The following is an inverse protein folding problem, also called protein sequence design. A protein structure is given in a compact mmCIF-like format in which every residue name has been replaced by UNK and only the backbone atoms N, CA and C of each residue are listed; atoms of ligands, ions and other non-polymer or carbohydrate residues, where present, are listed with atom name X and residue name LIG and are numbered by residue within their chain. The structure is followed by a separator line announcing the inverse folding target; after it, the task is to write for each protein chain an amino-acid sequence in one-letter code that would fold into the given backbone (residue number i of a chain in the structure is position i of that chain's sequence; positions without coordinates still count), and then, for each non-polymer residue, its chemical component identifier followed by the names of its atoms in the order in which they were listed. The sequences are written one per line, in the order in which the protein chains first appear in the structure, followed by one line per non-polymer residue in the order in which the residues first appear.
data_IF_023154942616
#
_entry.id   IF_023154942616
#
_cell.length_a   1.000
_cell.length_b   1.000
_cell.length_c   1.000
_cell.angle_alpha   90.00
_cell.angle_beta   90.00
_cell.angle_gamma   90.00
#
_symmetry.space_group_name_H-M   'P 1'
#
loop_
_entity.id
_entity.type
_entity.pdbx_description
1 polymer ?
#
# COMPACT_ATOMS: atom_id res chain seq x y z
N UNK A 1 -2.92 -45.82 -22.00
CA UNK A 1 -2.82 -45.52 -23.53
C UNK A 1 -3.79 -43.99 -23.81
N UNK A 2 -3.30 -43.29 -23.01
CA UNK A 2 -4.57 -41.71 -22.50
C UNK A 2 -3.87 -40.72 -23.56
N UNK A 3 -4.83 -40.49 -24.78
CA UNK A 3 -4.76 -39.47 -26.14
C UNK A 3 -4.12 -38.14 -24.95
N UNK A 4 -3.07 -37.69 -25.52
CA UNK A 4 -2.30 -36.35 -25.08
C UNK A 4 -2.31 -35.41 -26.38
N UNK A 5 -3.41 -35.10 -27.23
CA UNK A 5 -3.61 -34.62 -28.17
C UNK A 5 -5.20 -34.10 -28.10
N UNK A 6 -5.11 -32.54 -27.68
CA UNK A 6 -5.49 -31.36 -28.31
C UNK A 6 -5.69 -30.39 -27.05
N UNK A 7 -4.66 -29.91 -26.96
CA UNK A 7 -4.19 -28.39 -26.30
C UNK A 7 -4.16 -27.50 -27.50
N UNK A 8 -5.19 -26.29 -27.55
CA UNK A 8 -5.03 -25.41 -28.32
C UNK A 8 -3.62 -25.00 -28.45
N UNK A 9 -3.13 -24.89 -29.40
CA UNK A 9 -1.79 -24.20 -29.50
C UNK A 9 -2.14 -22.60 -28.71
N UNK A 10 -1.77 -22.04 -27.65
CA UNK A 10 -1.62 -20.87 -27.68
C UNK A 10 -0.47 -20.12 -28.66
N UNK A 11 -1.14 -19.38 -29.45
CA UNK A 11 -0.38 -18.48 -30.50
C UNK A 11 0.18 -17.79 -29.09
N UNK A 12 1.36 -17.97 -29.51
CA UNK A 12 2.70 -17.00 -28.36
C UNK A 12 2.72 -16.05 -28.91
N UNK A 13 1.68 -14.83 -28.47
CA UNK A 13 1.70 -13.52 -28.81
C UNK A 13 2.93 -13.03 -28.87
N UNK A 14 3.67 -12.74 -30.15
CA UNK A 14 5.21 -12.07 -30.38
C UNK A 14 5.25 -10.88 -29.32
N UNK A 15 5.93 -11.33 -27.67
CA UNK A 15 6.49 -10.72 -26.35
C UNK A 15 7.69 -10.83 -26.29
N UNK A 16 8.72 -11.73 -27.67
CA UNK A 16 9.75 -11.94 -26.90
C UNK A 16 11.11 -10.19 -27.68
N UNK A 17 11.70 -10.44 -26.54
CA UNK A 17 12.75 -8.79 -27.08
C UNK A 17 13.33 -8.71 -28.69
N UNK A 18 13.11 -9.81 -29.20
CA UNK A 18 13.36 -10.45 -30.62
C UNK A 18 12.09 -9.93 -31.62
N UNK A 19 10.98 -9.53 -30.91
CA UNK A 19 9.59 -9.50 -31.52
C UNK A 19 9.69 -7.72 -31.29
N UNK A 20 10.34 -7.30 -30.52
CA UNK A 20 9.98 -5.80 -29.91
C UNK A 20 11.37 -5.10 -30.06
N UNK A 21 12.55 -5.82 -31.44
CA UNK A 21 13.32 -4.96 -31.51
C UNK A 21 14.73 -4.76 -30.38
N UNK A 22 14.59 -5.60 -29.39
CA UNK A 22 15.47 -5.99 -28.43
C UNK A 22 14.91 -5.27 -26.93
N UNK A 23 13.81 -4.35 -26.91
CA UNK A 23 13.23 -4.08 -25.77
C UNK A 23 12.28 -5.55 -24.96
N UNK A 24 12.24 -4.74 -23.73
CA UNK A 24 11.59 -5.89 -22.91
C UNK A 24 9.96 -5.16 -22.70
N UNK A 25 9.35 -5.92 -22.19
CA UNK A 25 7.86 -5.76 -21.83
C UNK A 25 7.71 -4.53 -21.21
N UNK A 26 8.44 -4.93 -19.95
CA UNK A 26 8.69 -4.05 -19.08
C UNK A 26 9.30 -2.50 -18.92
N UNK A 27 10.45 -2.89 -19.94
CA UNK A 27 11.08 -1.25 -20.27
C UNK A 27 9.48 -0.35 -21.48
N UNK A 28 9.00 -1.06 -22.28
CA UNK A 28 7.73 -0.69 -22.54
C UNK A 28 6.13 0.14 -22.03
N UNK A 29 6.38 -1.11 -20.68
CA UNK A 29 5.29 -0.19 -19.92
C UNK A 29 5.86 0.87 -18.75
N UNK A 30 7.21 0.86 -18.82
CA UNK A 30 7.54 1.64 -17.83
C UNK A 30 7.36 3.33 -18.90
N UNK A 31 7.85 3.06 -20.39
CA UNK A 31 7.77 4.23 -21.19
C UNK A 31 6.73 4.73 -20.91
N UNK A 32 5.23 3.61 -21.47
CA UNK A 32 4.09 4.11 -21.37
C UNK A 32 3.32 4.96 -20.05
N UNK A 33 4.00 4.43 -19.20
CA UNK A 33 3.59 5.10 -17.64
C UNK A 33 4.53 6.45 -17.68
N UNK A 34 4.97 6.52 -18.18
CA UNK A 34 6.32 8.17 -18.07
C UNK A 34 5.02 9.18 -19.24
N UNK A 35 4.30 8.39 -19.89
CA UNK A 35 3.59 9.38 -20.91
C UNK A 35 4.75 9.39 -22.25
N UNK A 36 5.30 8.02 -22.82
CA UNK A 36 5.95 7.95 -23.91
C UNK A 36 7.11 9.27 -23.84
N UNK A 37 7.70 9.81 -22.90
CA UNK A 37 8.94 10.71 -22.45
C UNK A 37 9.62 10.13 -21.38
N UNK A 38 11.30 10.56 -21.91
CA UNK A 38 11.56 10.83 -23.07
C UNK A 38 11.13 10.29 -24.30
N UNK A 39 11.19 10.75 -25.68
CA UNK A 39 10.74 10.02 -26.48
C UNK A 39 12.21 9.63 -26.88
N UNK A 40 11.72 7.98 -27.47
CA UNK A 40 12.45 7.25 -27.33
C UNK A 40 12.74 6.30 -29.30
N UNK A 41 13.37 6.99 -29.99
CA UNK A 41 13.06 6.50 -31.57
C UNK A 41 13.27 4.92 -31.64
N UNK A 42 14.00 4.34 -30.74
CA UNK A 42 14.16 2.93 -31.15
C UNK A 42 12.83 2.10 -30.56
N UNK A 43 11.81 2.60 -29.88
CA UNK A 43 10.31 2.53 -29.87
C UNK A 43 9.75 3.00 -30.27
N UNK A 44 10.00 4.46 -30.72
CA UNK A 44 8.63 4.85 -31.26
C UNK A 44 8.76 4.35 -33.05
N UNK A 45 9.93 3.87 -33.70
CA UNK A 45 9.81 3.49 -34.85
C UNK A 45 9.68 2.31 -35.14
N UNK A 46 9.70 1.08 -34.10
CA UNK A 46 9.52 -0.44 -34.38
C UNK A 46 8.05 -0.48 -34.04
N UNK A 47 7.71 -1.17 -35.30
CA UNK A 47 6.56 -1.25 -35.37
C UNK A 47 5.86 -3.03 -34.55
N UNK A 48 6.58 -3.21 -34.09
CA UNK A 48 6.76 -4.81 -32.57
C UNK A 48 6.35 -3.66 -31.25
N UNK A 49 7.60 -2.45 -31.32
CA UNK A 49 7.06 -1.98 -29.88
C UNK A 49 5.90 -1.29 -30.01
N UNK A 50 5.13 -0.64 -30.95
CA UNK A 50 3.83 0.20 -31.09
C UNK A 50 2.67 -0.79 -30.89
N UNK A 51 3.33 -1.74 -31.70
CA UNK A 51 1.87 -3.05 -31.29
C UNK A 51 1.58 -3.14 -29.84
N UNK A 52 2.53 -3.60 -29.24
CA UNK A 52 3.13 -4.14 -27.89
C UNK A 52 2.13 -2.88 -26.79
N UNK A 53 3.04 -1.21 -27.03
CA UNK A 53 2.29 -0.60 -26.18
C UNK A 53 0.84 0.01 -26.78
N UNK A 54 -0.07 -0.17 -27.86
CA UNK A 54 -1.34 -0.50 -28.05
C UNK A 54 -2.11 -1.60 -27.52
N UNK A 55 -1.25 -2.62 -27.34
CA UNK A 55 -2.12 -3.19 -26.66
C UNK A 55 -2.19 -3.29 -25.01
N UNK A 56 -0.71 -2.81 -24.47
CA UNK A 56 -0.81 -2.24 -22.85
C UNK A 56 -1.97 -1.08 -22.64
N UNK A 57 -1.74 0.13 -23.88
CA UNK A 57 -2.96 0.88 -23.47
C UNK A 57 -4.17 0.61 -23.41
N UNK A 58 -4.64 -0.45 -24.78
CA UNK A 58 -6.09 -1.66 -24.20
C UNK A 58 -6.43 -1.59 -22.96
N UNK A 59 -5.11 -2.49 -22.32
CA UNK A 59 -4.77 -3.46 -21.03
C UNK A 59 -5.89 -2.53 -20.07
N UNK A 60 -4.75 -1.35 -19.95
CA UNK A 60 -4.76 -0.29 -18.92
C UNK A 60 -6.35 0.27 -18.99
N UNK A 61 -6.81 0.45 -20.07
CA UNK A 61 -7.67 0.71 -20.28
C UNK A 61 -8.97 0.26 -19.96
N UNK A 62 -8.95 -0.78 -20.19
CA UNK A 62 -9.96 -2.09 -19.83
C UNK A 62 -9.97 -2.43 -18.24
N UNK A 63 -8.51 -2.15 -17.54
CA UNK A 63 -8.52 -2.25 -15.85
C UNK A 63 -9.11 -1.04 -15.28
N UNK A 64 -8.94 0.28 -15.95
CA UNK A 64 -9.80 1.32 -15.43
C UNK A 64 -11.55 1.45 -15.67
N UNK A 65 -11.57 0.83 -16.81
CA UNK A 65 -13.09 0.16 -17.31
C UNK A 65 -14.03 -1.01 -16.01
N UNK A 66 -13.12 -1.98 -15.75
CA UNK A 66 -13.49 -2.83 -14.93
C UNK A 66 -13.65 -2.45 -13.66
N UNK A 67 -12.77 -1.19 -13.35
CA UNK A 67 -12.40 -0.74 -11.71
C UNK A 67 -13.80 0.22 -11.77
N UNK A 68 -14.11 1.32 -12.55
CA UNK A 68 -15.37 2.40 -12.50
C UNK A 68 -16.71 1.41 -12.80
N UNK A 69 -16.70 0.30 -13.57
CA UNK A 69 -18.01 -0.46 -13.29
C UNK A 69 -18.06 -1.66 -11.96
N UNK A 70 -17.16 -1.83 -11.55
CA UNK A 70 -17.41 -1.93 -10.03
C UNK A 70 -17.49 -0.92 -8.70
N UNK A 71 -16.49 -0.01 -9.06
CA UNK A 71 -17.51 1.42 -8.53
C UNK A 71 -18.82 1.60 -8.85
N UNK A 72 -18.75 1.32 -9.76
CA UNK A 72 -20.62 1.92 -9.98
C UNK A 72 -21.50 0.96 -9.32
N UNK A 73 -21.15 -0.39 -9.36
CA UNK A 73 -22.02 -2.15 -8.63
C UNK A 73 -22.19 -1.39 -6.89
N UNK A 74 -21.22 -0.78 -6.68
CA UNK A 74 -21.08 -1.07 -4.81
C UNK A 74 -22.40 -0.38 -4.63
N UNK A 75 -23.13 -0.76 -3.76
CA UNK A 75 -24.05 0.90 -3.05
C UNK A 75 -22.94 1.53 -2.45
N UNK A 76 -23.71 2.81 -2.44
CA UNK A 76 -23.25 3.99 -2.42
C UNK A 76 -22.29 3.58 -0.95
N UNK A 77 -20.79 3.99 -0.73
CA UNK A 77 -20.14 3.96 0.09
C UNK A 77 -20.00 5.18 0.80
N UNK A 78 -20.89 5.20 2.03
CA UNK A 78 -20.56 6.39 2.65
C UNK A 78 -19.15 7.39 2.62
N UNK A 79 -19.60 8.34 1.53
CA UNK A 79 -17.94 9.38 1.04
C UNK A 79 -17.36 9.44 2.31
N UNK A 80 -17.64 9.52 3.33
CA UNK A 80 -17.15 9.86 4.59
C UNK A 80 -15.95 8.58 5.16
N UNK A 81 -16.16 7.58 4.64
CA UNK A 81 -15.38 6.67 5.03
C UNK A 81 -14.08 6.89 4.22
N UNK A 82 -14.47 6.84 2.60
CA UNK A 82 -13.37 7.13 1.57
C UNK A 82 -12.19 8.72 1.80
N UNK A 83 -13.16 9.39 2.51
CA UNK A 83 -12.49 10.63 2.69
C UNK A 83 -11.32 10.60 4.24
N UNK A 84 -12.25 9.69 4.97
CA UNK A 84 -10.99 9.68 6.42
C UNK A 84 -10.46 8.70 5.86
N UNK A 85 -9.92 7.20 5.21
CA UNK A 85 -8.85 6.74 4.52
C UNK A 85 -8.18 8.22 3.58
N UNK A 86 -8.71 8.48 2.38
CA UNK A 86 -7.80 9.70 1.81
C UNK A 86 -7.39 11.03 2.92
N UNK A 87 -7.43 11.32 3.35
CA UNK A 87 -7.37 12.11 4.61
C UNK A 87 -5.87 11.21 5.77
N UNK A 88 -6.25 9.84 6.18
CA UNK A 88 -5.18 9.14 6.94
C UNK A 88 -3.94 8.61 5.55
N UNK A 89 -4.19 8.45 4.53
CA UNK A 89 -3.23 8.88 3.58
C UNK A 89 -1.80 9.66 3.51
N UNK A 90 -2.81 10.98 2.98
CA UNK A 90 -2.46 12.46 3.04
C UNK A 90 -1.85 13.02 4.17
N UNK A 91 -2.13 12.59 6.11
CA UNK A 91 -1.68 12.97 6.49
C UNK A 91 0.17 12.13 6.70
N UNK A 92 -0.26 10.51 6.95
CA UNK A 92 0.71 10.39 7.00
C UNK A 92 2.11 10.28 5.55
N UNK A 93 1.48 10.69 4.97
CA UNK A 93 2.67 11.36 3.51
C UNK A 93 3.17 12.64 3.75
N UNK A 94 2.97 13.53 4.82
CA UNK A 94 3.20 14.32 5.61
C UNK A 94 4.29 14.45 6.47
N UNK A 95 5.55 14.43 6.28
CA UNK A 95 6.75 14.62 7.13
C UNK A 95 6.62 14.33 8.77
N UNK A 96 6.10 15.26 9.01
CA UNK A 96 6.09 16.19 10.36
C UNK A 96 7.03 16.51 10.91
N UNK A 97 6.91 16.23 12.48
CA UNK A 97 8.25 16.81 13.10
C UNK A 97 9.32 15.56 13.10
N UNK A 98 10.26 15.97 12.97
CA UNK A 98 11.66 15.28 13.15
C UNK A 98 11.77 14.56 14.59
N UNK A 99 12.17 13.63 14.74
CA UNK A 99 12.21 12.67 15.82
C UNK A 99 14.18 12.18 16.12
N UNK A 100 14.77 12.91 17.09
CA UNK A 100 16.14 12.57 16.61
C UNK A 100 16.48 11.06 17.29
N UNK A 101 17.68 10.65 16.88
CA UNK A 101 18.64 9.06 17.44
C UNK A 101 19.78 9.83 18.03
N UNK A 102 19.96 9.13 19.09
CA UNK A 102 21.45 9.40 19.75
C UNK A 102 22.34 9.58 19.07
N UNK A 103 23.39 10.02 18.94
CA UNK A 103 24.22 9.74 17.62
C UNK A 103 25.65 9.94 18.86
N UNK A 104 26.74 8.84 18.67
CA UNK A 104 27.77 8.35 19.13
C UNK A 104 28.79 10.33 18.63
N UNK A 105 28.36 10.20 17.23
CA UNK A 105 29.19 11.56 16.44
C UNK A 105 28.18 13.01 16.56
N UNK A 106 28.76 13.32 17.37
CA UNK A 106 28.03 15.35 17.74
C UNK A 106 27.72 15.81 16.35
N UNK A 107 28.51 15.49 15.33
CA UNK A 107 28.61 15.80 13.57
C UNK A 107 27.77 15.09 13.04
N UNK A 108 26.89 14.55 12.90
CA UNK A 108 26.04 13.62 12.32
C UNK A 108 24.52 13.57 13.33
N UNK A 109 23.45 14.21 12.21
CA UNK A 109 22.61 14.77 12.83
C UNK A 109 21.23 13.59 12.04
N UNK A 110 21.27 11.79 13.19
CA UNK A 110 20.34 11.30 12.59
C UNK A 110 18.84 11.86 13.06
N UNK A 111 17.69 10.93 12.35
CA UNK A 111 16.43 10.97 12.74
C UNK A 111 15.47 10.11 12.08
N UNK A 112 14.43 10.09 12.58
CA UNK A 112 13.49 9.83 11.55
C UNK A 112 11.97 10.96 11.88
N UNK A 113 11.67 10.82 10.76
CA UNK A 113 9.91 11.83 10.81
C UNK A 113 8.75 11.09 11.20
N UNK A 114 7.70 11.75 11.90
CA UNK A 114 6.88 11.11 12.46
C UNK A 114 5.94 10.45 10.81
N UNK A 115 5.89 11.03 10.19
CA UNK A 115 5.06 10.32 9.10
C UNK A 115 5.97 8.89 8.75
N UNK A 116 7.46 8.52 8.51
CA UNK A 116 7.99 7.34 8.81
C UNK A 116 7.25 6.40 9.90
N UNK A 117 7.33 6.96 11.57
CA UNK A 117 7.33 6.44 12.58
C UNK A 117 5.68 6.07 12.10
N UNK A 118 4.62 7.12 12.06
CA UNK A 118 3.63 6.17 11.23
C UNK A 118 3.29 5.29 10.40
N UNK A 119 4.25 5.00 9.74
CA UNK A 119 4.50 4.25 8.26
C UNK A 119 4.82 2.58 9.30
N UNK A 120 5.51 2.74 9.94
CA UNK A 120 5.88 1.80 10.97
C UNK A 120 5.08 1.18 12.16
N UNK A 121 4.02 1.91 12.54
CA UNK A 121 2.48 1.48 13.08
C UNK A 121 1.61 0.91 12.32
N UNK A 122 1.57 1.27 11.12
CA UNK A 122 0.99 0.83 10.10
C UNK A 122 1.31 -0.46 9.61
N UNK A 123 2.16 -0.82 9.63
CA UNK A 123 3.09 -2.28 9.37
C UNK A 123 2.51 -2.98 9.64
N UNK A 124 2.55 -2.63 11.56
CA UNK A 124 2.13 -3.88 12.41
C UNK A 124 0.55 -4.30 11.84
N UNK A 125 0.15 -3.68 11.42
CA UNK A 125 -1.24 -4.35 11.09
C UNK A 125 -1.25 -5.56 10.34
N UNK A 126 -0.43 -5.63 9.09
CA UNK A 126 -0.08 -6.93 8.28
C UNK A 126 0.55 -8.10 9.59
N UNK A 127 0.68 -8.08 10.08
CA UNK A 127 0.77 -9.08 11.41
C UNK A 127 -0.56 -9.35 12.36
N UNK A 128 -1.66 -8.91 12.08
CA UNK A 128 -3.23 -8.46 13.17
C UNK A 128 -3.89 -9.09 11.90
N UNK A 129 -4.39 -10.04 11.58
CA UNK A 129 -5.90 -10.02 10.96
C UNK A 129 -6.89 -9.74 11.35
N UNK A 130 -7.96 -8.99 10.68
CA UNK A 130 -9.33 -8.67 11.56
C UNK A 130 -9.04 -7.13 11.75
N UNK A 131 -7.53 -6.61 11.60
CA UNK A 131 -7.91 -4.98 11.93
C UNK A 131 -7.23 -4.48 10.50
N UNK A 132 -7.77 -3.22 10.63
CA UNK A 132 -7.12 -1.69 10.12
C UNK A 132 -6.91 -0.52 10.67
N UNK A 133 -6.20 -0.35 10.37
CA UNK A 133 -5.76 1.16 10.93
C UNK A 133 -5.63 2.29 10.15
N UNK A 134 -6.49 3.17 11.23
CA UNK A 134 -7.17 4.34 10.46
C UNK A 134 -6.01 5.36 10.65
N UNK A 135 -6.70 6.32 11.73
CA UNK A 135 -5.52 7.40 12.35
C UNK A 135 -4.39 7.23 13.32
N UNK A 136 -3.59 7.68 13.08
CA UNK A 136 -2.32 7.56 14.02
C UNK A 136 -2.12 8.83 14.20
N UNK A 137 -1.92 9.30 15.81
CA UNK A 137 -0.91 10.33 16.26
C UNK A 137 -0.15 9.87 17.60
N UNK A 138 1.04 10.90 17.44
CA UNK A 138 1.85 11.00 18.82
C UNK A 138 1.59 12.30 19.30
N UNK A 139 1.12 11.60 20.45
CA UNK A 139 0.76 13.11 21.68
C UNK A 139 1.92 13.25 22.26
N UNK A 140 2.26 14.33 22.69
CA UNK A 140 3.91 14.51 23.36
C UNK A 140 5.00 15.33 22.59
N UNK A 141 5.93 15.97 22.90
CA UNK A 141 7.32 16.45 22.27
C UNK A 141 8.15 15.09 21.87
N UNK A 142 8.05 14.91 20.48
CA UNK A 142 8.68 13.45 19.82
C UNK A 142 10.10 14.15 19.70
N UNK A 143 10.67 15.61 19.24
CA UNK A 143 11.65 16.25 19.20
C UNK A 143 12.54 16.51 20.05
N UNK A 144 11.83 16.02 21.58
CA UNK A 144 12.84 15.86 22.62
C UNK A 144 13.42 14.27 23.21
N UNK A 145 14.42 13.97 23.02
CA UNK A 145 14.47 12.67 23.93
C UNK A 145 13.77 12.63 24.93
N UNK A 146 14.05 10.96 25.11
CA UNK A 146 12.95 10.40 26.48
C UNK A 146 11.64 11.16 26.64
N UNK A 147 11.32 12.00 26.39
CA UNK A 147 10.03 12.94 26.63
C UNK A 147 8.84 11.52 26.29
N UNK A 148 8.19 11.51 27.72
CA UNK A 148 7.47 10.60 27.29
C UNK A 148 5.68 10.81 26.82
N UNK A 149 5.96 9.80 25.02
CA UNK A 149 5.04 9.91 24.33
C UNK A 149 3.81 8.47 24.35
N UNK A 150 2.81 9.31 24.51
CA UNK A 150 1.81 8.45 24.08
C UNK A 150 0.99 8.33 22.52
N UNK A 151 0.47 7.08 22.15
CA UNK A 151 0.36 6.50 20.89
C UNK A 151 -1.24 6.57 20.42
N UNK A 152 -1.53 7.27 19.92
CA UNK A 152 -3.17 7.13 19.99
C UNK A 152 -3.43 6.38 18.69
N UNK A 153 -4.12 5.57 18.50
CA UNK A 153 -4.63 4.83 17.14
C UNK A 153 -6.15 4.46 16.60
N UNK A 154 -6.68 5.23 15.73
CA UNK A 154 -8.06 4.94 15.55
C UNK A 154 -8.16 3.40 14.45
N UNK A 155 -8.85 2.59 14.60
CA UNK A 155 -8.82 1.41 13.82
C UNK A 155 -10.49 1.25 13.88
N UNK A 156 -10.36 0.36 12.87
CA UNK A 156 -11.74 -0.65 12.13
C UNK A 156 -11.27 -2.22 12.30
N UNK A 157 -12.55 -2.95 12.84
CA UNK A 157 -12.60 -4.13 12.75
C UNK A 157 -13.17 -5.06 12.07
N UNK A 158 -12.86 -6.54 11.89
CA UNK A 158 -13.59 -7.29 10.93
C UNK A 158 -14.88 -7.54 11.99
N UNK A 159 -16.03 -7.65 11.35
CA UNK A 159 -17.25 -8.30 12.44
C UNK A 159 -17.02 -10.06 12.78
N UNK A 160 -17.20 -10.21 14.09
CA UNK A 160 -16.90 -11.54 14.89
C UNK A 160 -15.84 -11.89 15.01
N UNK A 161 -14.80 -10.89 15.10
CA UNK A 161 -13.67 -10.89 16.09
C UNK A 161 -13.73 -10.58 17.51
N UNK A 162 -12.94 -11.20 18.63
CA UNK A 162 -12.74 -10.97 19.87
C UNK A 162 -11.92 -9.36 19.74
N UNK A 163 -12.75 -8.46 19.79
CA UNK A 163 -12.22 -7.53 19.62
C UNK A 163 -11.00 -6.54 21.10
N UNK A 164 -11.15 -7.16 21.91
CA UNK A 164 -10.00 -7.34 23.15
C UNK A 164 -9.07 -7.44 23.02
N UNK A 165 -9.16 -8.73 22.58
CA UNK A 165 -7.87 -10.04 21.90
C UNK A 165 -6.80 -9.29 20.91
N UNK A 166 -7.94 -9.21 19.88
CA UNK A 166 -7.44 -8.31 18.36
C UNK A 166 -6.68 -6.96 18.58
N UNK A 167 -7.24 -6.07 19.76
CA UNK A 167 -6.65 -4.78 20.03
C UNK A 167 -5.21 -4.90 21.09
N UNK A 168 -5.42 -5.66 22.06
CA UNK A 168 -4.11 -6.45 22.60
C UNK A 168 -3.36 -6.42 21.50
N UNK A 169 -2.98 -7.49 20.69
CA UNK A 169 -1.95 -8.16 19.60
C UNK A 169 -1.70 -6.95 18.84
N UNK A 170 -2.64 -6.07 18.60
CA UNK A 170 -1.94 -4.67 18.09
C UNK A 170 -0.89 -3.85 18.77
N UNK A 171 -1.40 -3.93 19.64
CA UNK A 171 -0.94 -3.18 20.89
C UNK A 171 0.82 -3.71 20.93
N UNK A 172 0.64 -5.04 21.52
CA UNK A 172 1.82 -6.15 21.50
C UNK A 172 2.86 -5.57 20.07
N UNK A 173 2.27 -5.30 18.96
CA UNK A 173 2.99 -5.42 17.85
C UNK A 173 3.51 -3.71 17.33
N UNK A 174 2.56 -3.17 17.63
CA UNK A 174 3.22 -1.67 17.75
C UNK A 174 4.50 -1.70 18.68
N UNK A 175 4.13 -1.65 19.76
CA UNK A 175 5.27 -1.40 21.17
C UNK A 175 6.56 -2.36 20.41
N UNK A 176 6.25 -3.31 19.70
CA UNK A 176 7.59 -4.41 19.11
C UNK A 176 8.26 -3.45 18.20
N UNK A 177 7.37 -2.83 17.49
CA UNK A 177 7.95 -2.07 16.12
C UNK A 177 8.25 -1.08 16.22
N UNK A 178 8.00 -0.33 17.19
CA UNK A 178 8.98 0.95 17.53
C UNK A 178 9.67 1.23 18.72
N UNK A 179 9.79 -0.07 19.62
CA UNK A 179 10.71 0.06 20.34
C UNK A 179 11.81 -0.87 19.51
N UNK A 180 12.04 -1.29 18.39
CA UNK A 180 12.91 -2.08 17.17
C UNK A 180 13.72 -1.05 16.33
N UNK A 181 12.91 0.43 16.24
CA UNK A 181 13.29 1.11 14.88
C UNK A 181 13.67 2.19 15.53
N UNK A 182 12.43 2.75 16.53
CA UNK A 182 13.01 4.04 17.06
C UNK A 182 13.28 4.02 18.77
N UNK A 183 13.88 5.28 19.35
CA UNK A 183 14.14 5.63 20.45
C UNK A 183 13.21 6.40 21.15
N UNK A 184 11.75 6.33 20.89
CA UNK A 184 10.75 7.35 21.48
C UNK A 184 10.65 6.00 22.53
N UNK A 185 10.21 7.15 24.11
CA UNK A 185 10.13 6.97 25.40
C UNK A 185 8.22 6.42 24.90
N UNK A 186 7.67 5.40 24.41
CA UNK A 186 6.41 5.66 24.27
C UNK A 186 5.65 4.45 25.88
N UNK A 187 5.11 5.44 26.55
CA UNK A 187 4.21 4.97 28.00
C UNK A 187 3.01 4.89 27.57
N UNK A 188 2.25 5.23 26.28
CA UNK A 188 0.64 4.30 26.35
C UNK A 188 0.61 4.29 24.88
N UNK A 189 -0.04 3.07 24.60
CA UNK A 189 -0.70 3.04 23.08
C UNK A 189 -1.90 2.62 23.16
N UNK A 190 -2.93 3.44 22.78
CA UNK A 190 -4.43 3.97 22.94
C UNK A 190 -4.68 2.90 21.84
N UNK A 191 -5.86 2.36 21.65
CA UNK A 191 -6.38 1.86 20.15
C UNK A 191 -7.94 1.78 20.59
N UNK A 192 -8.23 2.84 19.53
CA UNK A 192 -9.94 3.47 19.34
C UNK A 192 -10.48 2.20 18.23
N UNK A 193 -11.00 1.05 18.50
CA UNK A 193 -12.25 0.73 17.48
C UNK A 193 -13.46 1.72 17.11
N UNK A 194 -13.49 2.27 15.99
CA UNK A 194 -14.29 3.36 15.29
C UNK A 194 -15.49 2.41 14.39
N UNK A 195 -15.42 1.44 13.98
CA UNK A 195 -16.13 1.07 13.12
C UNK A 195 -15.75 -0.60 13.24
N UNK A 196 -16.67 -0.84 12.56
CA UNK A 196 -16.79 -2.59 12.82
C UNK A 196 -17.34 -2.94 11.04
N UNK A 197 -16.50 -3.60 10.30
CA UNK A 197 -16.82 -3.86 9.08
C UNK A 197 -17.12 -5.31 8.95
N UNK A 198 -17.94 -6.09 7.98
CA UNK A 198 -18.24 -6.73 7.17
C UNK A 198 -17.39 -7.26 5.95
N UNK A 199 -16.86 -8.98 6.66
CA UNK A 199 -16.71 -9.36 5.17
C UNK A 199 -17.68 -9.45 4.22
N UNK A 200 -17.75 -8.83 2.83
CA UNK A 200 -18.43 -9.06 1.71
C UNK A 200 -18.17 -10.36 1.30
N UNK A 201 -19.22 -11.50 1.86
CA UNK A 201 -19.02 -12.76 1.14
C UNK A 201 -19.27 -12.47 -0.26
N UNK A 202 -18.72 -12.57 -1.34
CA UNK A 202 -18.76 -12.84 -2.59
C UNK A 202 -18.86 -14.11 -2.69
N UNK A 203 -20.47 -14.59 -2.73
CA UNK A 203 -20.99 -15.93 -3.27
C UNK A 203 -20.68 -16.05 -4.27
N UNK A 204 -19.45 -16.80 -4.73
CA UNK A 204 -19.69 -18.21 -6.10
C UNK A 204 -20.66 -18.60 -5.86
N UNK A 205 -22.14 -18.06 -6.94
CA UNK A 205 -23.10 -19.00 -7.25
C UNK A 205 -22.53 -19.65 -8.53
N UNK A 206 -22.29 -21.63 -8.33
CA UNK A 206 -21.71 -22.20 -9.32
C UNK A 206 -23.01 -21.98 -10.20
#
# INVERSE_FOLDING_TARGET
MTDERDMPEVRRLGLEPSDLDGHTLDELTDYLEAGRQPSDRSIDESPGCQLALDALERLHGLGAELMAAETAAEPEVDGSWVDRILSGIAMDARSGRRIPFESPDPSTDLGITEGAVRGLIRSAESTVQGLLIGRCRLIGDVTVADEPIRVEIDASALHGQPIPVVADRLRGEVDRVLRAHTELNVVAIDIAIRDIREVSSWTQES
#
